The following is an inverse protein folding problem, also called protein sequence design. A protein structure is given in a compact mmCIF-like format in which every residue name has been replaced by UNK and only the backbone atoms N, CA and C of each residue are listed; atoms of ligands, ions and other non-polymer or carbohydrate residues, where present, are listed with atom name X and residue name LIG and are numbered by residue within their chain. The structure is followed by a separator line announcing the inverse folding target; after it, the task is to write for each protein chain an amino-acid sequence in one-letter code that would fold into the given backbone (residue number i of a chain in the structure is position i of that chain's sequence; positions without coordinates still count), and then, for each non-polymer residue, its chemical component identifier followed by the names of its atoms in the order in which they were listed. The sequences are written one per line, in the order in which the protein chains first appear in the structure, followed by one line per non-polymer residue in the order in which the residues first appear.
data_IF_353893531204
#
_entry.id   IF_353893531204
#
_cell.length_a   1.000
_cell.length_b   1.000
_cell.length_c   1.000
_cell.angle_alpha   90.00
_cell.angle_beta   90.00
_cell.angle_gamma   90.00
#
_symmetry.space_group_name_H-M   'P 1'
#
loop_
_entity.id
_entity.type
_entity.pdbx_description
1 polymer ?
#
# COMPACT_ATOMS: atom_id res chain seq x y z
N UNK A 1 -7.83 -20.89 -8.69
CA UNK A 1 -9.18 -20.12 -8.14
C UNK A 1 -9.59 -18.56 -8.81
N UNK A 2 -10.56 -17.97 -8.94
CA UNK A 2 -10.81 -16.83 -10.02
C UNK A 2 -10.68 -16.05 -9.30
N UNK A 3 -9.47 -15.05 -9.50
CA UNK A 3 -9.37 -13.50 -8.87
C UNK A 3 -9.80 -12.57 -9.82
N UNK A 4 -9.89 -11.20 -9.38
CA UNK A 4 -9.89 -10.18 -9.77
C UNK A 4 -8.77 -8.81 -9.17
N UNK A 5 -8.78 -7.92 -9.72
CA UNK A 5 -7.71 -6.71 -9.62
C UNK A 5 -8.40 -5.64 -9.37
N UNK A 6 -9.19 -4.60 -8.71
CA UNK A 6 -9.48 -3.30 -8.46
C UNK A 6 -8.61 -2.49 -8.36
N UNK A 7 -8.25 -1.73 -9.60
CA UNK A 7 -6.98 -0.83 -10.09
C UNK A 7 -5.84 -1.43 -10.64
N UNK A 8 -5.56 -1.82 -12.03
CA UNK A 8 -4.64 -1.66 -13.14
C UNK A 8 -3.45 -0.51 -12.61
N UNK A 9 -2.87 -0.09 -11.10
CA UNK A 9 -1.94 0.67 -10.95
C UNK A 9 -0.74 -0.22 -10.93
N UNK A 10 0.58 -0.02 -10.19
CA UNK A 10 1.67 -0.67 -10.35
C UNK A 10 1.43 -1.77 -9.39
N UNK A 11 1.06 -1.49 -8.06
CA UNK A 11 0.59 -2.38 -7.25
C UNK A 11 -0.45 -3.74 -7.92
N UNK A 12 -1.48 -3.13 -8.56
CA UNK A 12 -2.21 -4.60 -8.60
C UNK A 12 -1.58 -4.94 -9.94
N UNK A 13 -1.16 -4.44 -10.96
CA UNK A 13 -0.50 -4.92 -12.01
C UNK A 13 0.51 -6.13 -11.34
N UNK A 14 1.27 -5.41 -10.49
CA UNK A 14 2.60 -6.80 -9.66
C UNK A 14 1.80 -8.06 -9.27
N UNK A 15 0.96 -7.90 -8.61
CA UNK A 15 0.18 -8.61 -8.06
C UNK A 15 -0.71 -9.46 -9.01
N UNK A 16 -1.61 -8.70 -9.92
CA UNK A 16 -2.53 -9.42 -10.86
C UNK A 16 -1.59 -10.44 -12.17
N UNK A 17 -0.46 -9.84 -12.15
CA UNK A 17 0.58 -10.49 -12.95
C UNK A 17 1.07 -11.71 -12.49
N UNK A 18 1.52 -11.41 -11.06
CA UNK A 18 2.08 -12.74 -10.48
C UNK A 18 1.16 -13.59 -10.01
N UNK A 19 -0.28 -13.35 -9.75
CA UNK A 19 -1.47 -14.49 -9.46
C UNK A 19 -1.87 -15.01 -11.10
N UNK A 20 -1.56 -14.72 -12.06
CA UNK A 20 -2.05 -14.91 -13.09
C UNK A 20 -0.74 -15.70 -13.99
N UNK A 21 0.10 -15.15 -13.57
CA UNK A 21 1.18 -16.01 -14.11
C UNK A 21 1.48 -17.91 -12.93
N UNK A 22 1.14 -17.98 -12.02
CA UNK A 22 0.44 -18.70 -11.83
C UNK A 22 -0.42 -19.77 -12.12
N UNK A 23 -1.39 -19.51 -12.81
CA UNK A 23 -2.11 -20.53 -13.70
C UNK A 23 -3.29 -19.96 -13.04
N UNK A 24 -3.39 -18.97 -12.41
CA UNK A 24 -4.81 -18.97 -11.73
C UNK A 24 -5.31 -17.38 -12.86
N UNK A 25 -6.73 -18.18 -12.82
CA UNK A 25 -7.62 -17.02 -13.67
C UNK A 25 -7.86 -15.39 -13.16
N UNK A 26 -7.56 -14.37 -13.67
CA UNK A 26 -7.52 -13.56 -13.31
C UNK A 26 -8.05 -12.62 -14.20
N UNK A 27 -9.01 -11.43 -13.44
CA UNK A 27 -9.85 -10.66 -14.23
C UNK A 27 -9.22 -9.25 -13.91
N UNK A 28 -8.40 -8.37 -14.64
CA UNK A 28 -8.16 -6.82 -14.30
C UNK A 28 -9.04 -6.06 -14.47
N UNK A 29 -9.30 -5.04 -13.73
CA UNK A 29 -10.53 -4.04 -13.94
C UNK A 29 -10.00 -2.58 -14.12
N UNK A 30 -10.21 -2.11 -15.03
CA UNK A 30 -9.67 -0.65 -15.54
C UNK A 30 -10.93 -0.07 -15.69
N UNK A 31 -10.83 1.47 -15.58
CA UNK A 31 -11.54 2.27 -16.12
C UNK A 31 -12.22 1.98 -17.70
N UNK A 32 -13.64 2.62 -17.88
CA UNK A 32 -14.24 2.04 -19.05
C UNK A 32 -13.35 2.61 -20.19
N UNK A 33 -12.93 4.06 -19.84
CA UNK A 33 -11.87 5.01 -21.28
C UNK A 33 -10.43 4.22 -21.53
N UNK A 34 -10.13 3.72 -20.93
CA UNK A 34 -9.24 2.79 -20.71
C UNK A 34 -9.23 1.14 -21.39
N UNK A 35 -10.26 0.65 -20.94
CA UNK A 35 -10.75 -0.82 -22.00
C UNK A 35 -10.28 -0.62 -23.35
N UNK A 36 -10.34 0.01 -24.05
CA UNK A 36 -10.34 -0.04 -25.56
C UNK A 36 -8.67 -0.32 -25.49
N UNK A 37 -8.06 -1.03 -26.37
CA UNK A 37 -6.57 -1.51 -26.02
C UNK A 37 -5.62 -1.89 -25.23
N UNK A 38 -6.55 -2.06 -24.05
CA UNK A 38 -6.04 -2.35 -22.98
C UNK A 38 -4.94 -3.68 -22.84
N UNK A 39 -3.84 -4.14 -22.93
CA UNK A 39 -3.15 -5.61 -23.28
C UNK A 39 -4.21 -6.77 -22.66
N UNK A 40 -4.42 -7.66 -23.04
CA UNK A 40 -4.87 -9.52 -22.24
C UNK A 40 -3.26 -9.58 -21.96
N UNK A 41 -2.03 -9.70 -22.26
CA UNK A 41 -0.83 -9.83 -22.03
C UNK A 41 -0.26 -8.45 -20.59
N UNK A 42 0.10 -9.01 -19.50
CA UNK A 42 0.69 -8.58 -18.53
C UNK A 42 2.34 -8.77 -18.56
N UNK A 43 2.71 -8.12 -17.91
CA UNK A 43 4.36 -7.91 -17.99
C UNK A 43 4.66 -7.34 -16.89
N UNK A 44 5.62 -7.53 -15.78
CA UNK A 44 6.49 -6.95 -14.84
C UNK A 44 7.83 -7.21 -15.27
N UNK A 45 8.82 -6.54 -15.26
CA UNK A 45 10.21 -6.50 -15.35
C UNK A 45 10.80 -6.19 -13.44
N UNK A 46 11.24 -7.54 -13.31
CA UNK A 46 11.73 -7.76 -11.93
C UNK A 46 13.53 -7.78 -11.96
N UNK A 47 13.91 -7.41 -10.49
CA UNK A 47 15.41 -7.67 -10.57
C UNK A 47 15.82 -9.28 -10.74
N UNK A 48 14.76 -10.06 -10.42
CA UNK A 48 14.91 -11.56 -10.25
C UNK A 48 14.37 -12.13 -11.93
N UNK A 49 14.21 -10.88 -12.87
CA UNK A 49 13.70 -11.92 -14.20
C UNK A 49 12.55 -11.21 -14.48
N UNK A 50 11.71 -11.29 -15.74
CA UNK A 50 10.53 -10.65 -15.95
C UNK A 50 9.78 -11.92 -15.73
N UNK A 51 8.02 -11.46 -15.34
CA UNK A 51 7.55 -12.53 -15.38
C UNK A 51 6.07 -12.22 -16.29
N UNK A 52 5.82 -12.82 -17.52
CA UNK A 52 4.36 -12.33 -18.05
C UNK A 52 3.07 -13.64 -18.17
N UNK A 53 2.15 -12.92 -18.22
CA UNK A 53 0.75 -13.99 -18.17
C UNK A 53 -0.39 -13.12 -18.77
N UNK A 54 -1.42 -14.11 -19.60
CA UNK A 54 -2.23 -13.64 -19.45
C UNK A 54 -3.56 -13.50 -18.97
N UNK A 55 -4.28 -12.46 -18.55
CA UNK A 55 -5.31 -11.94 -18.19
C UNK A 55 -6.69 -11.00 -18.82
N UNK A 56 -7.78 -11.53 -17.91
CA UNK A 56 -8.98 -11.23 -18.93
C UNK A 56 -9.26 -9.46 -18.15
N UNK A 57 -9.71 -8.43 -19.13
CA UNK A 57 -9.39 -7.13 -19.11
C UNK A 57 -10.93 -6.72 -18.95
N UNK A 58 -11.65 -6.31 -17.94
CA UNK A 58 -13.10 -5.59 -18.06
C UNK A 58 -13.51 -4.10 -17.72
N UNK A 59 -14.07 -4.01 -17.51
CA UNK A 59 -14.51 -2.42 -16.77
C UNK A 59 -15.59 -2.84 -15.73
N UNK A 60 -15.92 -4.23 -15.57
CA UNK A 60 -17.08 -4.48 -14.45
C UNK A 60 -16.66 -5.66 -14.17
N UNK A 61 -16.78 -5.66 -12.89
CA UNK A 61 -17.30 -7.41 -12.05
C UNK A 61 -18.20 -8.02 -12.09
N UNK A 62 -19.08 -8.42 -12.97
CA UNK A 62 -20.64 -8.79 -12.78
C UNK A 62 -21.43 -10.01 -12.12
N UNK A 63 -19.89 -10.93 -12.06
CA UNK A 63 -19.50 -12.47 -11.91
C UNK A 63 -18.79 -12.67 -10.34
N UNK A 64 -19.32 -13.52 -9.52
CA UNK A 64 -18.53 -13.24 -8.16
C UNK A 64 -17.05 -14.03 -8.52
N UNK A 65 -16.14 -13.43 -7.54
CA UNK A 65 -14.65 -14.15 -7.69
C UNK A 65 -14.46 -14.71 -6.29
N UNK A 66 -13.17 -15.84 -6.38
CA UNK A 66 -12.81 -16.03 -4.77
C UNK A 66 -12.19 -14.87 -4.14
N UNK A 67 -11.08 -14.12 -4.80
CA UNK A 67 -10.48 -13.17 -4.27
C UNK A 67 -10.18 -11.98 -5.20
N UNK A 68 -10.93 -10.83 -4.68
CA UNK A 68 -10.89 -9.37 -5.33
C UNK A 68 -9.38 -8.55 -4.23
N UNK A 69 -8.35 -8.46 -4.96
CA UNK A 69 -7.50 -7.58 -4.37
C UNK A 69 -7.31 -5.94 -5.28
N UNK A 70 -7.56 -5.11 -3.75
CA UNK A 70 -8.03 -3.50 -4.42
C UNK A 70 -6.31 -3.27 -3.53
N UNK A 71 -5.87 -2.47 -5.63
CA UNK A 71 -4.97 -1.51 -5.09
C UNK A 71 -5.30 0.04 -6.25
N UNK A 72 -6.01 0.59 -5.43
CA UNK A 72 -6.92 1.69 -6.14
C UNK A 72 -5.81 2.68 -5.01
N UNK A 73 -5.86 3.68 -5.66
CA UNK A 73 -5.68 4.92 -4.78
C UNK A 73 -6.76 4.99 -3.93
N UNK A 74 -6.78 5.35 -2.55
CA UNK A 74 -7.90 5.85 -1.22
C UNK A 74 -8.83 6.33 -1.74
N UNK A 75 -8.56 7.74 -2.28
CA UNK A 75 -9.42 8.38 -3.11
C UNK A 75 -10.56 8.27 -4.02
N UNK A 76 -9.68 7.14 -4.54
CA UNK A 76 -10.52 6.48 -6.11
C UNK A 76 -11.33 5.68 -5.53
N UNK A 77 -11.06 5.06 -4.26
CA UNK A 77 -11.89 3.88 -3.57
C UNK A 77 -13.55 3.20 -4.18
N UNK A 78 -14.56 4.75 -3.59
CA UNK A 78 -15.56 4.87 -3.72
C UNK A 78 -16.11 4.94 -4.90
N UNK A 79 -15.41 5.21 -5.63
CA UNK A 79 -15.73 5.23 -7.37
C UNK A 79 -15.54 3.83 -7.88
N UNK A 80 -14.45 3.30 -7.55
CA UNK A 80 -14.24 1.94 -8.01
C UNK A 80 -14.74 1.12 -7.96
N UNK A 81 -14.74 0.78 -6.43
CA UNK A 81 -15.83 -0.38 -6.40
C UNK A 81 -17.53 -0.30 -6.82
N UNK A 82 -17.89 0.79 -7.62
CA UNK A 82 -18.76 0.63 -8.44
C UNK A 82 -18.84 -0.07 -9.75
N UNK A 83 -17.34 -0.65 -10.27
CA UNK A 83 -17.39 -1.60 -10.80
C UNK A 83 -17.72 -3.05 -10.71
N UNK A 84 -17.29 -3.11 -9.07
CA UNK A 84 -17.90 -4.20 -8.48
C UNK A 84 -19.16 -4.69 -8.69
N UNK A 85 -19.66 -5.35 -9.83
CA UNK A 85 -21.51 -5.51 -9.39
C UNK A 85 -21.83 -6.58 -8.66
N UNK A 86 -21.07 -8.18 -8.13
CA UNK A 86 -21.10 -8.90 -7.53
C UNK A 86 -20.26 -9.23 -6.29
N UNK A 87 -20.68 -10.11 -5.44
CA UNK A 87 -19.93 -9.88 -4.21
C UNK A 87 -18.77 -11.03 -4.15
N UNK A 88 -17.78 -10.61 -4.08
CA UNK A 88 -16.24 -11.33 -4.01
C UNK A 88 -16.57 -12.44 -2.87
N UNK A 89 -15.99 -13.68 -2.77
CA UNK A 89 -16.17 -14.25 -1.69
C UNK A 89 -15.17 -13.59 -0.59
N UNK A 90 -13.80 -12.60 -0.93
CA UNK A 90 -12.47 -12.93 -0.33
C UNK A 90 -12.33 -11.55 -0.75
N UNK A 91 -12.29 -10.57 0.06
CA UNK A 91 -11.94 -8.62 -0.47
C UNK A 91 -10.27 -8.67 0.47
N UNK A 92 -8.92 -8.57 -0.67
CA UNK A 92 -7.48 -7.84 0.08
C UNK A 92 -7.13 -6.52 -0.54
N UNK A 93 -7.51 -5.82 0.50
CA UNK A 93 -7.12 -4.71 0.22
C UNK A 93 -5.82 -4.32 0.27
N UNK A 94 -5.03 -3.84 -0.92
CA UNK A 94 -3.26 -3.54 -0.87
C UNK A 94 -3.52 -1.75 -0.88
N UNK A 95 -4.06 -1.29 -0.29
CA UNK A 95 -4.11 0.24 0.00
C UNK A 95 -3.18 0.58 1.04
N UNK A 96 -2.68 1.61 1.14
CA UNK A 96 -2.09 2.56 2.10
C UNK A 96 -3.03 2.75 3.63
N UNK A 97 -2.15 3.22 4.64
CA UNK A 97 -3.17 3.85 5.74
C UNK A 97 -4.09 2.69 6.14
N UNK A 98 -4.85 2.78 6.86
CA UNK A 98 -5.61 2.15 7.56
C UNK A 98 -7.14 1.89 8.12
N UNK A 99 -7.65 3.24 7.33
CA UNK A 99 -9.24 4.13 7.32
C UNK A 99 -10.18 3.04 6.23
N UNK A 100 -9.70 2.93 5.33
CA UNK A 100 -10.19 1.84 4.16
C UNK A 100 -10.88 0.44 4.33
N UNK A 101 -9.79 -0.02 5.79
CA UNK A 101 -10.79 -1.32 6.05
C UNK A 101 -11.84 -1.57 6.57
N UNK A 102 -12.28 -0.29 7.34
CA UNK A 102 -13.49 0.14 7.71
C UNK A 102 -14.79 0.34 6.64
N UNK A 103 -14.36 1.13 5.98
CA UNK A 103 -14.96 1.13 4.34
C UNK A 103 -15.31 0.39 3.81
N UNK A 104 -14.35 -0.86 3.75
CA UNK A 104 -14.82 -1.80 2.95
C UNK A 104 -15.46 -3.32 3.26
N UNK A 105 -15.44 -3.13 4.86
CA UNK A 105 -16.13 -3.62 5.78
C UNK A 105 -17.65 -3.38 5.98
N UNK A 106 -17.57 -1.81 5.90
CA UNK A 106 -19.52 -1.54 5.94
C UNK A 106 -19.75 -1.98 4.46
N UNK A 107 -18.74 -2.11 3.10
CA UNK A 107 -19.64 -2.26 1.90
C UNK A 107 -19.67 -3.97 1.82
N UNK A 108 -18.80 -4.34 2.40
CA UNK A 108 -18.71 -6.01 1.81
C UNK A 108 -18.90 -6.89 2.86
N UNK A 109 -19.16 -6.66 4.30
CA UNK A 109 -19.38 -7.28 5.35
C UNK A 109 -18.35 -7.83 6.13
N UNK A 110 -17.89 -7.59 7.36
CA UNK A 110 -16.72 -7.88 8.16
C UNK A 110 -15.65 -9.13 7.79
N UNK A 111 -16.58 -10.41 7.63
CA UNK A 111 -15.75 -11.60 7.58
C UNK A 111 -15.25 -12.04 6.01
N UNK A 112 -15.43 -11.26 4.95
CA UNK A 112 -14.72 -11.13 3.53
C UNK A 112 -14.01 -9.91 3.70
N UNK A 113 -13.65 -8.91 4.45
CA UNK A 113 -12.69 -8.41 4.31
C UNK A 113 -11.28 -8.92 5.01
N UNK A 114 -10.18 -9.19 4.59
CA UNK A 114 -9.05 -9.41 5.09
C UNK A 114 -7.69 -8.52 4.68
N UNK A 115 -7.20 -7.32 5.84
CA UNK A 115 -6.87 -6.61 5.37
C UNK A 115 -4.95 -6.60 4.96
N UNK A 116 -4.82 -6.32 4.40
CA UNK A 116 -3.54 -6.62 3.82
C UNK A 116 -2.25 -5.20 3.66
N UNK A 117 -1.06 -5.67 3.86
CA UNK A 117 0.02 -5.06 3.96
C UNK A 117 0.70 -5.07 2.61
N UNK A 118 1.22 -4.47 1.55
CA UNK A 118 2.40 -4.75 0.86
C UNK A 118 3.60 -3.48 0.78
N UNK A 119 4.64 -4.59 0.70
CA UNK A 119 5.98 -3.33 0.44
C UNK A 119 6.72 -3.73 -0.14
N UNK A 120 6.78 -2.99 -1.69
CA UNK A 120 7.38 -2.80 -2.86
C UNK A 120 7.78 -1.96 -3.47
N UNK A 121 8.68 -1.16 -4.18
CA UNK A 121 8.80 -0.36 -5.11
C UNK A 121 8.30 -0.76 -6.50
N UNK A 122 7.43 -0.35 -6.86
CA UNK A 122 6.58 -0.60 -8.05
C UNK A 122 6.43 0.34 -8.82
N UNK A 123 6.54 0.45 -10.43
CA UNK A 123 6.19 1.16 -10.97
C UNK A 123 5.37 0.66 -12.24
N UNK A 124 4.29 1.77 -12.91
CA UNK A 124 3.79 1.29 -14.60
C UNK A 124 4.21 2.47 -15.40
N UNK A 125 4.77 1.72 -16.44
CA UNK A 125 5.31 2.33 -17.62
C UNK A 125 4.73 2.27 -18.50
N UNK A 126 3.46 1.17 -18.70
CA UNK A 126 2.23 1.52 -20.01
C UNK A 126 1.57 0.56 -19.43
N UNK A 127 0.23 1.18 -19.84
CA UNK A 127 -1.11 0.11 -20.04
C UNK A 127 -0.25 -1.30 -20.24
N UNK A 128 -0.65 -2.96 -19.31
CA UNK A 128 -0.26 -4.22 -19.03
C UNK A 128 1.35 -4.27 -18.71
N UNK A 129 2.09 -3.34 -18.31
CA UNK A 129 3.62 -2.92 -18.41
C UNK A 129 3.96 -2.42 -16.97
N UNK A 130 4.77 -3.24 -16.20
CA UNK A 130 5.10 -2.61 -15.03
C UNK A 130 6.44 -3.39 -14.56
N UNK A 131 7.06 -2.18 -13.74
CA UNK A 131 8.54 -2.67 -12.70
C UNK A 131 8.33 -2.88 -11.57
N UNK A 132 9.39 -3.69 -11.30
CA UNK A 132 9.58 -3.93 -9.90
C UNK A 132 11.08 -3.11 -9.50
N UNK A 133 11.31 -2.04 -8.80
CA UNK A 133 12.35 -1.44 -8.58
C UNK A 133 12.86 -2.16 -6.89
N UNK A 134 12.46 -2.55 -6.12
CA UNK A 134 12.61 -2.91 -5.13
C UNK A 134 13.20 -4.31 -4.93
N UNK A 135 14.12 -4.62 -4.53
CA UNK A 135 14.89 -6.50 -4.63
C UNK A 135 14.15 -7.25 -3.71
N UNK A 136 12.80 -6.39 -3.13
CA UNK A 136 11.95 -7.09 -2.62
C UNK A 136 10.79 -6.88 -2.73
N UNK A 137 9.69 -8.41 -2.20
CA UNK A 137 8.01 -7.73 -2.15
C UNK A 137 7.58 -8.35 -0.62
N UNK A 138 7.14 -7.65 0.23
CA UNK A 138 6.75 -8.19 1.68
C UNK A 138 5.53 -7.98 1.13
N UNK A 139 4.65 -8.99 1.80
CA UNK A 139 3.14 -9.00 1.56
C UNK A 139 2.57 -9.89 3.08
N UNK A 140 2.15 -9.27 3.80
CA UNK A 140 1.15 -9.22 5.10
C UNK A 140 0.09 -9.46 5.23
N UNK A 141 -0.64 -10.60 5.55
CA UNK A 141 -1.66 -10.96 5.79
C UNK A 141 -2.47 -11.08 7.02
N UNK A 142 -3.73 -11.16 7.56
CA UNK A 142 -3.61 -11.50 8.63
C UNK A 142 -4.18 -12.98 8.82
N UNK A 143 -3.73 -13.41 10.05
CA UNK A 143 -4.11 -15.08 9.91
C UNK A 143 -5.34 -15.42 9.95
N UNK A 144 -6.33 -15.05 9.71
CA UNK A 144 -7.63 -14.91 9.78
C UNK A 144 -7.56 -15.82 8.38
N UNK A 145 -7.12 -15.30 7.48
CA UNK A 145 -6.93 -15.54 5.71
C UNK A 145 -6.33 -16.49 5.61
N UNK A 146 -5.54 -17.33 6.76
CA UNK A 146 -4.46 -18.49 6.18
C UNK A 146 -5.31 -19.74 5.31
N UNK A 147 -6.52 -19.95 6.03
CA UNK A 147 -7.36 -20.80 5.60
C UNK A 147 -7.70 -20.99 3.88
N UNK A 148 -8.32 -19.50 3.23
CA UNK A 148 -8.25 -18.84 2.26
C UNK A 148 -7.15 -18.27 1.61
N UNK A 149 -6.14 -18.17 1.62
CA UNK A 149 -5.12 -17.58 0.93
C UNK A 149 -3.58 -18.33 0.70
N UNK A 150 -3.61 -19.44 1.82
CA UNK A 150 -2.63 -20.02 2.11
C UNK A 150 -2.33 -20.89 0.46
N UNK A 151 -3.12 -21.11 0.31
CA UNK A 151 -2.32 -22.10 -0.83
C UNK A 151 -1.97 -20.98 -2.29
N UNK A 152 -2.70 -20.10 -2.43
CA UNK A 152 -1.94 -19.01 -3.18
C UNK A 152 -0.94 -17.98 -2.87
N UNK A 153 -0.56 -17.61 -1.40
CA UNK A 153 0.41 -17.18 -0.88
C UNK A 153 1.83 -17.90 -0.82
N UNK A 154 1.84 -19.73 -0.12
CA UNK A 154 2.67 -20.42 -0.64
C UNK A 154 3.46 -20.24 -2.20
N UNK A 155 2.55 -20.45 -3.39
CA UNK A 155 3.30 -20.50 -4.84
C UNK A 155 3.64 -18.50 -5.31
N UNK A 156 3.39 -17.70 -4.39
CA UNK A 156 3.62 -16.36 -4.66
C UNK A 156 5.21 -16.69 -3.99
N UNK A 157 5.69 -16.95 -3.05
CA UNK A 157 6.98 -17.64 -2.38
C UNK A 157 7.82 -17.92 -3.73
N UNK A 158 6.89 -18.68 -4.53
CA UNK A 158 8.13 -19.39 -5.65
C UNK A 158 8.55 -18.15 -6.55
N UNK A 159 7.74 -16.73 -6.48
CA UNK A 159 7.88 -15.66 -6.91
C UNK A 159 8.38 -15.05 -6.51
N UNK A 160 9.10 -14.97 -5.21
CA UNK A 160 10.12 -14.29 -4.13
C UNK A 160 9.37 -13.12 -3.50
N UNK A 161 7.85 -13.72 -3.36
CA UNK A 161 7.32 -12.61 -2.29
C UNK A 161 7.24 -13.23 -1.15
N UNK A 162 8.21 -12.48 0.12
CA UNK A 162 7.95 -12.57 1.32
C UNK A 162 6.84 -12.10 1.62
N UNK A 163 6.18 -13.57 2.24
CA UNK A 163 4.31 -13.95 2.67
C UNK A 163 4.92 -14.14 4.16
N UNK A 164 3.69 -13.24 4.70
CA UNK A 164 3.66 -13.68 6.74
C UNK A 164 2.07 -13.50 6.76
N UNK A 165 1.66 -14.37 7.53
CA UNK A 165 0.70 -14.34 8.14
C UNK A 165 0.40 -13.85 9.93
N UNK A 166 0.00 -12.32 10.13
CA UNK A 166 -0.31 -12.05 11.26
C UNK A 166 -0.84 -12.16 12.11
N UNK A 167 -0.83 -12.57 13.87
CA UNK A 167 -2.34 -12.41 14.33
C UNK A 167 -3.18 -10.97 14.59
N UNK A 168 -2.59 -10.24 15.08
CA UNK A 168 -3.10 -9.15 14.96
C UNK A 168 -2.85 -8.11 14.40
N UNK A 169 -4.27 -7.78 13.77
CA UNK A 169 -5.02 -6.97 12.65
C UNK A 169 -4.56 -5.21 12.63
N UNK A 170 -4.19 -4.86 13.82
CA UNK A 170 -3.68 -3.60 14.06
C UNK A 170 -2.41 -3.48 14.33
N UNK A 171 -1.65 -4.68 14.24
CA UNK A 171 -0.14 -4.87 14.68
C UNK A 171 0.21 -4.63 12.75
N UNK A 172 -0.59 -5.36 11.79
CA UNK A 172 -0.30 -5.68 10.31
C UNK A 172 -0.45 -4.47 9.80
N UNK A 173 -1.44 -3.75 10.01
CA UNK A 173 -1.67 -2.45 9.67
C UNK A 173 -0.79 -1.67 10.08
N UNK A 174 -0.46 -1.23 11.13
CA UNK A 174 -0.04 0.00 11.69
C UNK A 174 1.56 -0.13 11.71
N UNK A 175 1.93 -1.30 11.75
CA UNK A 175 3.45 -1.44 11.59
C UNK A 175 4.05 -0.89 10.78
N UNK A 176 3.16 -0.99 8.77
CA UNK A 176 3.56 -0.46 8.21
C UNK A 176 3.42 1.21 7.61
N UNK A 177 2.23 1.87 8.41
CA UNK A 177 1.93 2.95 8.40
C UNK A 177 3.05 3.95 9.85
N UNK A 178 3.49 3.10 10.79
CA UNK A 178 4.50 3.72 11.74
C UNK A 178 5.69 4.26 10.88
N UNK A 179 6.04 3.18 10.10
CA UNK A 179 7.28 3.43 9.31
C UNK A 179 7.07 4.33 7.77
N UNK A 180 6.02 4.29 7.18
CA UNK A 180 5.65 4.61 5.60
C UNK A 180 5.19 6.08 6.22
N UNK A 181 3.89 6.34 7.25
CA UNK A 181 3.53 7.21 7.03
C UNK A 181 4.55 8.74 7.80
N UNK A 182 5.50 8.73 8.88
CA UNK A 182 6.52 9.48 8.88
C UNK A 182 7.23 9.87 7.72
N UNK A 183 7.88 9.26 7.26
CA UNK A 183 8.80 9.00 5.86
C UNK A 183 8.49 9.96 5.01
N UNK A 184 6.96 9.42 4.69
CA UNK A 184 6.22 10.61 3.37
C UNK A 184 6.17 11.86 4.16
N UNK A 185 5.58 11.71 5.18
CA UNK A 185 5.14 13.56 5.32
C UNK A 185 6.30 14.06 5.54
N UNK A 186 7.43 13.48 6.05
CA UNK A 186 8.65 14.47 6.34
C UNK A 186 9.46 14.49 4.92
N UNK A 187 9.45 13.61 3.87
CA UNK A 187 10.15 13.95 2.20
C UNK A 187 9.32 14.57 2.08
N UNK A 188 7.99 14.47 1.72
CA UNK A 188 6.68 15.73 1.33
C UNK A 188 6.93 16.62 1.76
N UNK A 189 6.74 17.23 3.14
CA UNK A 189 7.40 18.74 3.79
C UNK A 189 8.55 19.02 3.27
N UNK A 190 9.83 18.89 3.31
CA UNK A 190 10.97 19.48 2.76
C UNK A 190 11.40 19.33 1.84
N UNK A 191 11.13 18.05 0.95
CA UNK A 191 11.28 18.30 -0.68
C UNK A 191 12.63 17.34 -0.35
N UNK A 192 13.46 16.61 0.91
CA UNK A 192 14.80 15.54 0.73
C UNK A 192 14.11 14.46 0.79
N UNK A 193 15.00 14.21 -0.32
CA UNK A 193 15.48 12.41 0.06
C UNK A 193 15.85 11.90 1.00
N UNK A 194 16.07 10.60 1.67
CA UNK A 194 16.06 9.99 2.59
C UNK A 194 17.46 10.72 3.11
N UNK A 195 18.60 10.29 2.13
CA UNK A 195 19.82 10.92 2.48
C UNK A 195 19.97 12.26 3.09
N UNK A 196 19.70 13.25 2.27
CA UNK A 196 19.56 14.65 2.93
C UNK A 196 18.64 14.67 4.39
N UNK A 197 17.49 13.74 4.33
CA UNK A 197 16.93 13.94 5.57
C UNK A 197 17.86 13.21 7.22
N UNK A 198 18.40 12.33 6.81
CA UNK A 198 19.46 11.70 7.80
C UNK A 198 20.77 12.96 8.31
N UNK A 199 21.54 13.25 6.99
CA UNK A 199 22.45 14.27 7.41
C UNK A 199 21.91 15.77 8.17
N UNK A 200 20.82 16.14 7.85
CA UNK A 200 20.07 17.03 8.59
C UNK A 200 19.48 16.95 9.58
N UNK A 201 20.00 17.30 11.12
CA UNK A 201 19.97 17.00 12.25
C UNK A 201 18.08 17.34 12.78
N UNK A 202 17.75 18.71 12.17
CA UNK A 202 16.31 19.25 11.87
C UNK A 202 15.48 17.97 11.59
N UNK A 203 15.29 17.96 10.51
CA UNK A 203 14.73 16.66 9.52
C UNK A 203 14.73 15.84 10.41
N UNK A 204 15.80 15.15 10.61
CA UNK A 204 15.81 13.81 11.44
C UNK A 204 15.53 13.69 12.62
N UNK A 205 15.62 14.62 13.54
CA UNK A 205 14.36 14.72 14.56
C UNK A 205 13.16 15.04 14.46
N UNK A 206 12.32 15.60 13.58
CA UNK A 206 11.01 15.78 12.90
C UNK A 206 10.89 14.14 12.72
N UNK A 207 11.33 13.71 12.26
CA UNK A 207 10.97 12.31 11.22
C UNK A 207 11.41 11.23 12.26
N UNK A 208 11.99 11.39 13.13
CA UNK A 208 11.77 10.45 15.27
C UNK A 208 10.53 10.40 15.73
N UNK A 209 10.67 12.09 15.44
CA UNK A 209 9.40 12.78 16.56
C UNK A 209 7.64 11.71 16.15
N UNK A 210 7.82 12.07 14.68
CA UNK A 210 6.59 11.53 13.76
C UNK A 210 6.62 10.26 13.83
N UNK A 211 7.09 9.47 14.08
CA UNK A 211 7.35 8.22 13.90
C UNK A 211 6.91 7.43 15.58
N UNK A 212 7.77 8.17 16.51
CA UNK A 212 7.15 8.13 18.35
C UNK A 212 5.63 8.52 18.09
N UNK A 213 5.34 9.46 17.54
CA UNK A 213 3.72 10.02 17.59
C UNK A 213 2.76 8.68 17.00
N UNK A 214 3.46 8.52 15.64
CA UNK A 214 2.40 7.20 14.73
C UNK A 214 2.54 5.61 15.74
N UNK A 215 3.64 5.60 16.42
CA UNK A 215 3.73 4.62 17.30
C UNK A 215 2.97 4.46 18.68
N UNK A 216 2.62 6.03 19.53
CA UNK A 216 1.88 6.15 20.47
C UNK A 216 0.88 5.56 19.96
N UNK A 217 -0.17 6.21 18.70
CA UNK A 217 -1.51 5.94 18.17
C UNK A 217 -1.97 4.54 17.73
N UNK A 218 -0.76 3.98 17.11
CA UNK A 218 -0.62 2.48 16.80
C UNK A 218 -0.94 2.12 18.63
N UNK A 219 -0.25 2.01 19.15
CA UNK A 219 -0.47 1.25 20.26
C UNK A 219 -1.74 1.20 21.28
N UNK A 220 -2.18 2.80 21.12
CA UNK A 220 -3.64 3.20 21.78
C UNK A 220 -4.72 2.47 20.73
N UNK A 221 -4.58 2.42 19.33
CA UNK A 221 -5.15 1.42 18.36
C UNK A 221 -5.22 -0.18 18.82
N UNK A 222 -4.52 -0.87 19.67
CA UNK A 222 -4.20 -1.60 19.84
C UNK A 222 -3.06 -2.80 19.22
N UNK A 223 -2.48 -2.10 18.67
CA UNK A 223 -1.39 -2.95 18.03
C UNK A 223 -0.17 -3.12 18.97
N UNK A 224 0.47 -3.86 18.63
CA UNK A 224 1.62 -4.15 19.60
C UNK A 224 3.04 -3.82 18.18
N UNK A 225 3.02 -2.55 18.40
CA UNK A 225 4.36 -2.07 18.00
C UNK A 225 5.47 -1.29 18.77
N UNK A 226 6.54 -1.74 18.33
CA UNK A 226 8.16 -1.04 19.71
C UNK A 226 8.69 -0.06 18.78
N UNK A 227 8.09 2.03 19.11
CA UNK A 227 9.14 2.37 18.67
C UNK A 227 10.37 2.77 17.83
N UNK A 228 11.25 1.66 19.29
CA UNK A 228 12.94 1.61 18.96
C UNK A 228 12.90 0.65 17.83
N UNK A 229 12.13 -0.46 18.11
CA UNK A 229 12.39 -1.43 16.40
C UNK A 229 11.49 -0.60 14.97
N UNK A 230 10.67 0.16 15.35
CA UNK A 230 10.27 1.11 13.81
C UNK A 230 11.37 1.75 13.56
N UNK A 231 12.29 2.25 14.68
CA UNK A 231 12.83 3.08 14.02
C UNK A 231 14.37 2.72 13.79
N UNK A 232 14.54 1.15 14.16
CA UNK A 232 16.34 0.57 13.93
C UNK A 232 16.03 -0.43 12.58
N UNK A 233 14.72 -0.77 12.09
CA UNK A 233 14.54 -0.72 10.84
C UNK A 233 14.31 0.14 9.85
N UNK A 234 13.83 1.53 10.14
CA UNK A 234 14.00 2.69 9.36
C UNK A 234 15.63 2.97 9.08
N UNK A 235 17.00 2.89 10.10
CA UNK A 235 17.53 2.83 10.29
C UNK A 235 18.63 1.61 9.43
N UNK A 236 18.27 0.90 9.54
CA UNK A 236 18.92 -0.23 8.94
C UNK A 236 18.89 -0.49 7.59
N UNK A 237 17.14 -0.16 7.16
CA UNK A 237 16.92 0.19 5.65
C UNK A 237 18.10 1.20 5.15
N UNK A 238 18.81 2.08 5.72
CA UNK A 238 19.34 2.79 4.85
C UNK A 238 20.94 2.08 4.98
N UNK A 239 21.61 1.47 5.82
CA UNK A 239 22.89 1.27 5.73
C UNK A 239 22.71 -0.30 4.80
N UNK A 240 21.23 -1.04 4.71
CA UNK A 240 21.38 -1.81 3.68
C UNK A 240 20.85 -1.73 2.07
N UNK A 241 21.35 -0.63 1.82
CA UNK A 241 22.00 -0.31 0.35
C UNK A 241 20.85 -0.24 -0.32
N UNK A 242 19.20 0.46 0.77
CA UNK A 242 18.64 1.30 -0.15
C UNK A 242 19.07 2.71 -0.70
N UNK A 243 19.16 2.82 -1.52
CA UNK A 243 19.78 4.13 -2.41
C UNK A 243 19.71 5.73 -1.43
N UNK A 244 20.52 6.63 -1.48
CA UNK A 244 19.91 7.22 -0.15
C UNK A 244 19.24 8.41 -0.97
N UNK A 245 19.38 8.50 -2.25
CA UNK A 245 18.14 9.22 -3.24
C UNK A 245 16.63 9.18 -2.93
N UNK A 246 16.39 7.50 -2.32
CA UNK A 246 14.79 7.01 -2.07
C UNK A 246 14.25 8.25 -1.47
N UNK A 247 13.09 8.18 -2.61
CA UNK A 247 12.44 9.39 -1.84
C UNK A 247 10.56 8.39 -1.80
N UNK A 248 9.62 9.28 -0.96
CA UNK A 248 8.24 8.62 -1.03
C UNK A 248 7.62 8.66 -2.37
N UNK A 249 6.31 7.92 -2.20
CA UNK A 249 5.64 8.01 -3.44
C UNK A 249 4.67 8.87 -3.50
N UNK A 250 4.69 9.85 -1.89
CA UNK A 250 3.47 10.82 -1.66
C UNK A 250 4.72 12.36 -2.35
N UNK A 251 5.76 12.18 -1.91
CA UNK A 251 7.16 13.07 -2.51
C UNK A 251 7.10 12.84 -4.05
N UNK A 252 7.04 12.10 -4.59
CA UNK A 252 7.31 11.82 -6.10
C UNK A 252 5.98 12.47 -6.43
N UNK A 253 4.30 12.18 -5.82
CA UNK A 253 2.76 13.01 -6.32
C UNK A 253 2.92 14.54 -5.80
N UNK A 254 3.72 14.91 -4.96
CA UNK A 254 3.77 16.27 -4.82
C UNK A 254 4.48 16.90 -5.68
N UNK A 255 6.24 16.56 -6.01
CA UNK A 255 6.72 17.16 -7.44
C UNK A 255 5.81 16.93 -9.20
N UNK A 256 4.81 16.00 -8.91
CA UNK A 256 4.46 16.17 -10.25
C UNK A 256 2.70 16.86 -10.25
N UNK A 257 2.88 17.42 -8.99
CA UNK A 257 1.72 18.02 -8.77
C UNK A 257 0.33 16.71 -9.02
N UNK A 258 0.33 16.02 -8.57
CA UNK A 258 -1.35 15.21 -8.44
C UNK A 258 -1.34 14.96 -7.32
N UNK A 259 -2.94 14.48 -7.50
CA UNK A 259 -3.65 14.27 -6.30
C UNK A 259 -2.41 13.54 -5.14
N UNK A 260 -2.91 13.92 -3.63
CA UNK A 260 -2.06 13.26 -2.86
C UNK A 260 -2.85 12.64 -2.22
N UNK A 261 -2.15 11.45 -1.11
CA UNK A 261 -3.38 10.85 -0.73
C UNK A 261 -2.35 10.87 1.01
N UNK A 262 -2.24 12.43 1.44
CA UNK A 262 -2.07 12.98 2.64
C UNK A 262 -2.54 12.39 3.96
N UNK A 263 -4.17 12.43 3.46
CA UNK A 263 -5.06 12.34 4.76
C UNK A 263 -5.25 10.87 4.43
N UNK A 264 -5.17 9.74 3.94
CA UNK A 264 -4.79 8.24 4.30
C UNK A 264 -3.46 8.00 4.72
N UNK A 265 -2.26 8.89 4.48
CA UNK A 265 -1.22 8.54 5.46
C UNK A 265 -1.17 9.56 6.33
N UNK A 266 -1.54 10.31 7.16
CA UNK A 266 -1.26 11.35 7.96
C UNK A 266 -2.07 11.48 8.78
N UNK A 267 -3.66 11.64 8.09
CA UNK A 267 -5.45 11.50 8.56
C UNK A 267 -5.41 10.51 9.85
N UNK A 268 -4.43 9.37 9.53
CA UNK A 268 -5.38 8.12 10.79
C UNK A 268 -4.86 8.50 11.88
N UNK A 269 -3.12 9.08 12.10
CA UNK A 269 -2.18 9.81 13.11
C UNK A 269 -2.99 10.79 13.48
N UNK A 270 -3.42 11.55 12.83
CA UNK A 270 -3.66 13.09 13.51
C UNK A 270 -5.37 13.00 14.30
N UNK A 271 -5.94 12.20 13.45
CA UNK A 271 -7.25 11.83 14.16
C UNK A 271 -7.21 10.54 15.25
N UNK A 272 -6.00 9.75 15.43
CA UNK A 272 -5.83 9.15 16.50
C UNK A 272 -5.33 9.73 17.45
N UNK A 273 -4.52 10.92 17.25
CA UNK A 273 -4.20 11.73 18.57
C UNK A 273 -5.38 12.49 19.36
N UNK A 274 -6.45 12.81 18.20
CA UNK A 274 -7.80 13.22 18.67
C UNK A 274 -8.44 12.70 19.36
N UNK A 275 -8.47 11.41 19.25
CA UNK A 275 -9.41 10.13 19.81
C UNK A 275 -8.85 9.91 20.76
N UNK A 276 -7.27 9.57 21.17
CA UNK A 276 -6.87 8.84 22.36
C UNK A 276 -6.07 10.09 22.96
N UNK A 277 -6.32 11.75 22.88
CA UNK A 277 -5.38 12.62 23.68
C UNK A 277 -3.80 12.13 23.56
N UNK A 278 -3.58 12.26 22.32
CA UNK A 278 -1.95 11.51 22.19
C UNK A 278 -1.59 13.01 21.69
N UNK A 279 -0.43 13.66 21.57
CA UNK A 279 0.02 14.59 21.23
C UNK A 279 0.48 14.02 19.48
N UNK A 280 0.41 14.52 18.64
CA UNK A 280 0.80 15.05 17.12
C UNK A 280 1.27 15.63 16.39
N UNK A 281 1.54 17.16 17.42
CA UNK A 281 1.73 18.09 16.97
C UNK A 281 2.69 18.06 15.69
N UNK A 282 3.80 17.22 15.81
CA UNK A 282 4.78 17.32 14.40
C UNK A 282 4.14 16.73 13.53
N UNK A 283 3.53 15.51 13.27
CA UNK A 283 2.49 14.97 12.70
C UNK A 283 1.58 16.12 11.99
N UNK A 284 0.55 16.91 12.57
CA UNK A 284 0.13 17.51 12.50
C UNK A 284 0.60 19.06 12.04
N UNK A 285 1.95 19.53 11.99
CA UNK A 285 2.72 20.61 11.48
C UNK A 285 3.41 20.00 10.45
N UNK A 286 3.64 18.87 10.05
CA UNK A 286 3.77 18.61 8.43
C UNK A 286 2.73 18.00 7.62
N UNK A 287 1.76 18.40 7.97
CA UNK A 287 0.35 18.27 7.11
C UNK A 287 -0.06 19.59 6.55
N UNK A 288 0.36 20.13 7.82
CA UNK A 288 0.03 21.69 7.56
C UNK A 288 0.93 22.11 6.05
N UNK A 289 2.10 22.22 6.59
CA UNK A 289 3.06 22.63 5.00
C UNK A 289 2.80 21.80 3.85
N UNK A 290 2.88 20.56 4.01
CA UNK A 290 2.56 19.52 2.67
C UNK A 290 0.98 20.31 2.01
N UNK A 291 -0.19 20.52 2.99
CA UNK A 291 -1.19 21.02 2.39
C UNK A 291 -1.24 22.35 1.77
N UNK A 292 -0.12 23.35 2.10
CA UNK A 292 -0.37 24.93 1.68
C UNK A 292 0.84 24.52 0.30
N UNK A 293 1.65 23.60 0.33
CA UNK A 293 2.30 23.02 -0.91
C UNK A 293 1.81 22.64 -2.15
N UNK A 294 0.74 22.04 -1.30
CA UNK A 294 -0.50 21.43 -2.92
C UNK A 294 -1.56 22.23 -3.40
N UNK A 295 -1.89 23.99 -2.42
CA UNK A 295 -2.73 24.28 -3.49
C UNK A 295 -2.04 25.83 -4.38
N UNK A 296 -0.58 25.78 -4.03
CA UNK A 296 0.38 26.41 -4.75
C UNK A 296 0.47 25.54 -6.43
#
# INVERSE_FOLDING_TARGET
MEHAVLGAGAIGGLVGTAVASLGEGVTVLVRPERLPGYPANLSVERPSGAITALAKVAATLPNPVDVLWIATKTYQLRTALQAVQSLPRCIVPLLNGVDHVEVLRAHFGRDRVLPATIAVEAERIAPGRFVQRSPFVNLNLPASGEQVLGAIVARLRDLEFTCRFIQNEQTLLWSKLCFLGPFALVTSASGMNKGEIYADAQWKRKLMSAMAEACAVAKASGAEVDPAQVQAIHIQAIYDGLPAGIRSSMQKDVASSRRLELDTIGGPIARGGERYGIDVSTTAALIAVIRAKATE
#
